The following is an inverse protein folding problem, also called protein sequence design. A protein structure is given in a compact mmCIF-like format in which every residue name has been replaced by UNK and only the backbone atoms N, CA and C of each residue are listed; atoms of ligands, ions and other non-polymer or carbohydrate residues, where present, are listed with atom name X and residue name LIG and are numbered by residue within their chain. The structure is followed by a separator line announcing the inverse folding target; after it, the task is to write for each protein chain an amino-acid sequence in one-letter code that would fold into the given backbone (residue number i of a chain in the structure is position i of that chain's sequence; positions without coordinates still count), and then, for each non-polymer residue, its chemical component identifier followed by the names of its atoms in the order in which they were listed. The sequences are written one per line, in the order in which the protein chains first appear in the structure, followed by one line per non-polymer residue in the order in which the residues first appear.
data_IF_796363585658
#
_entry.id   IF_796363585658
#
_cell.length_a   1.000
_cell.length_b   1.000
_cell.length_c   1.000
_cell.angle_alpha   90.00
_cell.angle_beta   90.00
_cell.angle_gamma   90.00
#
_symmetry.space_group_name_H-M   'P 1'
#
loop_
_entity.id
_entity.type
_entity.pdbx_description
1 polymer ?
#
# COMPACT_ATOMS: atom_id res chain seq x y z
N UNK A 1 22.00 56.29 42.08
CA UNK A 1 21.79 55.16 41.00
C UNK A 1 21.17 53.78 41.77
N UNK A 2 19.76 53.22 41.80
CA UNK A 2 19.69 51.98 43.05
C UNK A 2 19.36 50.98 41.90
N UNK A 3 20.09 49.58 42.52
CA UNK A 3 19.17 48.36 41.90
C UNK A 3 20.31 47.50 42.72
N UNK A 4 19.25 47.07 44.25
CA UNK A 4 20.09 45.84 44.71
C UNK A 4 18.60 44.91 44.65
N UNK A 5 19.39 43.53 43.93
CA UNK A 5 18.65 42.43 44.22
C UNK A 5 19.23 41.33 44.62
N UNK A 6 19.05 40.80 45.60
CA UNK A 6 17.88 39.93 46.33
C UNK A 6 17.70 38.21 45.29
N UNK A 7 18.62 37.82 46.53
CA UNK A 7 18.37 36.56 47.30
C UNK A 7 17.22 35.74 46.71
N UNK A 8 17.20 34.54 46.15
CA UNK A 8 16.39 33.61 46.42
C UNK A 8 15.94 33.17 47.41
N UNK A 9 14.40 32.67 47.77
CA UNK A 9 13.63 32.56 48.93
C UNK A 9 12.73 31.29 48.17
N UNK A 10 13.25 29.76 48.69
CA UNK A 10 12.22 28.72 48.24
C UNK A 10 11.07 29.75 49.59
N UNK A 11 9.96 28.80 48.95
CA UNK A 11 8.73 29.08 49.56
C UNK A 11 7.32 28.16 49.32
N UNK A 12 8.03 27.03 48.73
CA UNK A 12 6.46 25.50 48.97
C UNK A 12 5.23 26.93 49.63
N UNK A 13 3.92 26.45 48.71
CA UNK A 13 2.54 26.01 49.40
C UNK A 13 1.82 27.14 48.55
N UNK A 14 0.84 26.40 47.70
CA UNK A 14 -0.09 26.94 47.20
C UNK A 14 -0.68 28.07 45.59
N UNK A 15 -0.51 27.32 45.12
CA UNK A 15 -1.68 26.89 44.35
C UNK A 15 -1.93 26.25 43.88
N UNK A 16 -2.83 25.22 44.07
CA UNK A 16 -3.90 24.32 43.15
C UNK A 16 -5.01 24.90 42.65
N UNK A 17 -5.16 24.63 41.59
CA UNK A 17 -6.17 24.41 40.70
C UNK A 17 -6.11 24.35 39.25
N UNK A 18 -6.76 23.56 38.39
CA UNK A 18 -7.05 23.61 36.91
C UNK A 18 -6.05 23.82 36.49
N UNK A 19 -5.74 22.33 35.51
CA UNK A 19 -5.92 22.08 34.07
C UNK A 19 -5.85 20.71 34.09
N UNK A 20 -6.46 19.47 34.39
CA UNK A 20 -6.57 18.33 34.31
C UNK A 20 -7.34 18.66 32.24
N UNK A 21 -6.94 18.48 31.28
CA UNK A 21 -7.39 18.51 30.09
C UNK A 21 -7.45 16.99 30.15
N UNK A 22 -8.86 16.39 29.85
CA UNK A 22 -9.22 15.49 29.38
C UNK A 22 -8.97 15.04 28.38
N UNK A 23 -9.00 13.67 28.17
CA UNK A 23 -9.07 13.24 26.63
C UNK A 23 -8.19 11.73 26.21
N UNK A 24 -7.59 11.06 26.94
CA UNK A 24 -7.65 9.10 27.14
C UNK A 24 -8.88 8.76 26.82
N UNK A 25 -9.93 9.21 25.58
CA UNK A 25 -10.92 8.34 25.32
C UNK A 25 -10.71 7.31 24.96
N UNK A 26 -11.18 5.91 25.63
CA UNK A 26 -11.32 4.54 25.69
C UNK A 26 -11.92 4.31 24.35
N UNK A 27 -10.91 3.03 23.72
CA UNK A 27 -12.10 3.21 22.30
C UNK A 27 -13.38 2.23 23.15
N UNK A 28 -14.30 2.71 22.14
CA UNK A 28 -15.85 2.46 22.49
C UNK A 28 -15.98 0.72 22.32
N UNK A 29 -16.50 0.28 23.57
CA UNK A 29 -17.05 -1.27 23.88
C UNK A 29 -17.75 -1.87 22.84
N UNK A 30 -18.21 -0.91 21.89
CA UNK A 30 -18.60 -1.44 20.23
C UNK A 30 -17.66 -1.80 19.29
N UNK A 31 -16.78 -0.69 19.25
CA UNK A 31 -15.66 -0.98 18.57
C UNK A 31 -14.71 -2.13 18.27
N UNK A 32 -14.39 -2.28 19.98
CA UNK A 32 -13.74 -3.50 20.47
C UNK A 32 -14.25 -4.70 19.64
N UNK A 33 -15.70 -4.87 20.13
CA UNK A 33 -16.37 -5.91 19.40
C UNK A 33 -16.08 -5.79 17.79
N UNK A 34 -16.43 -5.35 17.32
CA UNK A 34 -16.05 -4.91 15.75
C UNK A 34 -14.95 -5.57 15.47
N UNK A 35 -13.85 -5.19 16.53
CA UNK A 35 -12.63 -5.48 15.68
C UNK A 35 -12.66 -6.57 16.32
N UNK A 36 -12.95 -7.07 17.12
CA UNK A 36 -12.37 -8.62 17.38
C UNK A 36 -13.73 -10.13 16.64
N UNK A 37 -14.65 -8.87 16.15
CA UNK A 37 -15.39 -9.83 15.11
C UNK A 37 -14.88 -10.05 13.38
N UNK A 38 -14.35 -8.55 13.03
CA UNK A 38 -13.66 -8.86 12.11
C UNK A 38 -12.25 -9.94 11.78
N UNK A 39 -11.51 -9.68 13.24
CA UNK A 39 -10.08 -10.41 13.72
C UNK A 39 -10.73 -12.06 13.55
N UNK A 40 -11.80 -12.36 14.08
CA UNK A 40 -12.69 -13.84 13.99
C UNK A 40 -12.90 -14.07 12.30
N UNK A 41 -13.17 -13.55 11.61
CA UNK A 41 -13.82 -13.58 10.07
C UNK A 41 -12.33 -13.72 9.54
N UNK A 42 -11.41 -12.99 9.80
CA UNK A 42 -10.00 -12.53 8.85
C UNK A 42 -9.51 -14.17 9.54
N UNK A 43 -9.20 -14.49 10.56
CA UNK A 43 -9.12 -15.96 11.11
C UNK A 43 -9.15 -17.01 10.15
N UNK A 44 -10.83 -17.45 10.31
CA UNK A 44 -11.24 -18.51 9.56
C UNK A 44 -11.20 -18.31 8.54
N UNK A 45 -11.30 -17.32 7.12
CA UNK A 45 -11.06 -17.30 6.01
C UNK A 45 -9.81 -17.72 5.78
N UNK A 46 -8.53 -17.41 6.70
CA UNK A 46 -7.34 -17.84 5.98
C UNK A 46 -6.90 -19.31 6.74
N UNK A 47 -7.52 -19.72 8.03
CA UNK A 47 -7.78 -20.93 8.21
C UNK A 47 -8.60 -21.76 6.62
N UNK A 48 -9.62 -21.65 6.18
CA UNK A 48 -10.04 -22.31 5.42
C UNK A 48 -9.06 -22.35 3.91
N UNK A 49 -8.57 -21.17 3.62
CA UNK A 49 -7.47 -20.91 2.75
C UNK A 49 -6.58 -21.82 2.72
N UNK A 50 -5.79 -21.92 3.91
CA UNK A 50 -4.26 -22.71 4.19
C UNK A 50 -4.90 -24.37 4.53
N UNK A 51 -6.28 -24.52 4.36
CA UNK A 51 -6.29 -25.79 4.62
C UNK A 51 -6.98 -26.34 3.20
N UNK A 52 -7.47 -25.53 2.44
CA UNK A 52 -7.54 -26.01 0.82
C UNK A 52 -6.11 -26.14 -0.03
N UNK A 53 -4.87 -25.76 0.38
CA UNK A 53 -4.13 -25.84 -0.32
C UNK A 53 -3.80 -25.49 -1.73
N UNK A 54 -4.89 -24.62 -1.89
CA UNK A 54 -4.71 -23.40 -3.27
C UNK A 54 -3.56 -22.27 -3.02
N UNK A 55 -2.74 -22.22 -4.30
CA UNK A 55 -1.70 -20.89 -3.81
C UNK A 55 -2.74 -19.66 -3.89
N UNK A 56 -2.29 -19.00 -3.08
CA UNK A 56 -2.24 -17.63 -2.61
C UNK A 56 -1.57 -16.82 -1.68
N UNK A 57 -1.17 -15.42 -2.05
CA UNK A 57 -0.41 -14.51 -0.84
C UNK A 57 -1.39 -13.82 -0.02
N UNK A 58 -0.65 -13.21 0.61
CA UNK A 58 -1.26 -12.09 1.82
C UNK A 58 -0.50 -10.68 1.13
N UNK A 59 -1.53 -9.94 0.70
CA UNK A 59 -0.91 -8.20 0.44
C UNK A 59 -1.19 -7.19 1.45
N UNK A 60 -1.29 -5.96 0.69
CA UNK A 60 -1.84 -4.71 1.64
C UNK A 60 -1.35 -4.72 2.46
N UNK A 61 -2.32 -4.53 3.69
CA UNK A 61 -2.01 -3.85 5.50
C UNK A 61 -1.22 -5.07 5.91
N UNK A 62 -1.37 -6.37 5.71
CA UNK A 62 -0.92 -7.26 6.29
C UNK A 62 0.52 -7.54 5.45
N UNK A 63 0.81 -7.49 4.43
CA UNK A 63 2.46 -7.62 3.61
C UNK A 63 2.84 -6.34 4.34
N UNK A 64 2.31 -5.00 4.31
CA UNK A 64 3.09 -3.58 4.96
C UNK A 64 3.47 -3.81 6.54
N UNK A 65 3.11 -4.44 7.39
CA UNK A 65 3.00 -4.91 8.50
C UNK A 65 4.17 -5.71 8.27
N UNK A 66 4.30 -6.65 7.47
CA UNK A 66 5.57 -7.70 7.63
C UNK A 66 6.87 -7.14 7.27
N UNK A 67 6.46 -6.20 6.40
CA UNK A 67 8.13 -5.47 6.04
C UNK A 67 8.38 -4.17 6.62
N UNK A 68 7.30 -3.23 8.00
CA UNK A 68 7.57 -2.31 8.13
C UNK A 68 7.30 -2.43 9.64
N UNK A 69 6.44 -3.46 10.19
CA UNK A 69 6.02 -3.50 11.62
C UNK A 69 5.19 -2.31 11.90
N UNK A 70 4.52 -1.95 11.20
CA UNK A 70 3.64 -0.25 11.60
C UNK A 70 1.93 -1.50 11.22
N UNK A 71 1.94 -1.00 11.75
CA UNK A 71 0.47 -1.79 12.55
C UNK A 71 -0.83 -0.88 12.16
N UNK A 72 -1.67 -0.96 11.14
CA UNK A 72 -2.80 -0.22 10.95
C UNK A 72 -3.98 -0.85 11.05
N UNK A 73 -5.47 -0.31 11.50
CA UNK A 73 -6.59 -0.87 11.33
C UNK A 73 -6.76 -0.87 10.05
N UNK A 74 -6.52 -2.18 9.50
CA UNK A 74 -6.49 -2.41 8.21
C UNK A 74 -7.97 -3.13 8.09
N UNK A 75 -8.86 -2.33 7.57
CA UNK A 75 -10.34 -2.82 7.64
C UNK A 75 -10.60 -4.05 6.73
N UNK A 76 -9.82 -4.64 5.85
CA UNK A 76 -9.78 -5.45 4.72
C UNK A 76 -8.40 -6.41 4.65
N UNK A 77 -8.74 -7.90 4.18
CA UNK A 77 -7.86 -8.97 4.01
C UNK A 77 -7.35 -8.58 2.28
N UNK A 78 -6.38 -8.55 1.75
CA UNK A 78 -6.04 -8.26 0.41
C UNK A 78 -5.41 -10.03 0.29
N UNK A 79 -5.87 -11.20 -0.61
CA UNK A 79 -5.64 -12.03 -1.17
C UNK A 79 -5.51 -11.67 -2.70
N UNK A 80 -3.83 -12.43 -2.91
CA UNK A 80 -3.11 -12.03 -4.58
C UNK A 80 -3.14 -13.93 -4.68
N UNK A 81 -3.62 -13.84 -6.15
CA UNK A 81 -3.69 -14.82 -6.70
C UNK A 81 -3.31 -14.63 -8.18
N UNK A 82 -3.19 -15.67 -8.75
CA UNK A 82 -2.86 -15.59 -10.35
C UNK A 82 -4.32 -15.77 -10.95
N UNK A 83 -4.49 -14.94 -12.08
CA UNK A 83 -5.65 -15.13 -13.02
C UNK A 83 -6.45 -16.35 -13.47
N UNK A 84 -5.63 -17.19 -13.28
CA UNK A 84 -6.24 -18.39 -13.52
C UNK A 84 -6.66 -18.99 -12.43
N UNK A 85 -6.66 -18.54 -11.42
CA UNK A 85 -6.88 -19.67 -9.71
C UNK A 85 -8.16 -18.74 -8.91
N UNK A 86 -8.27 -17.35 -8.83
CA UNK A 86 -9.70 -16.76 -8.44
C UNK A 86 -10.41 -18.19 -8.05
N UNK A 87 -11.08 -18.40 -9.46
CA UNK A 87 -11.81 -19.09 -10.16
C UNK A 87 -12.25 -20.20 -8.57
N UNK A 88 -11.34 -20.62 -8.38
CA UNK A 88 -11.27 -21.56 -7.45
C UNK A 88 -11.21 -21.49 -5.97
N UNK A 89 -10.28 -20.49 -5.60
CA UNK A 89 -10.83 -19.73 -4.51
C UNK A 89 -12.46 -19.15 -4.26
N UNK A 90 -12.81 -18.33 -5.17
CA UNK A 90 -14.49 -18.15 -4.92
C UNK A 90 -15.74 -19.05 -4.52
N UNK A 91 -14.62 -20.22 -5.61
CA UNK A 91 -15.61 -21.88 -5.32
C UNK A 91 -15.34 -22.16 -3.88
N UNK A 92 -14.36 -22.47 -3.61
CA UNK A 92 -14.11 -22.82 -2.41
C UNK A 92 -14.96 -21.91 -1.42
N UNK A 93 -15.09 -20.49 -0.87
CA UNK A 93 -15.37 -19.87 -0.18
C UNK A 93 -17.43 -20.35 -0.71
N UNK A 94 -17.92 -20.00 -1.51
CA UNK A 94 -18.72 -20.29 -2.04
C UNK A 94 -19.55 -21.69 -1.18
N UNK A 95 -18.63 -22.27 -1.57
CA UNK A 95 -19.13 -23.74 -1.09
C UNK A 95 -19.10 -23.90 0.57
N UNK A 96 -18.40 -22.87 1.38
CA UNK A 96 -18.30 -23.10 2.84
C UNK A 96 -19.51 -21.91 3.03
N UNK A 97 -19.99 -20.94 2.26
CA UNK A 97 -21.12 -20.29 2.89
C UNK A 97 -20.71 -18.85 2.70
N UNK A 98 -20.21 -18.72 2.15
CA UNK A 98 -19.62 -16.56 2.10
C UNK A 98 -20.24 -16.48 0.41
N UNK A 99 -20.92 -15.26 0.62
CA UNK A 99 -20.92 -14.55 -0.37
C UNK A 99 -19.47 -14.24 -1.38
N UNK A 100 -20.21 -14.57 -3.06
CA UNK A 100 -18.60 -14.00 -3.41
C UNK A 100 -19.54 -13.34 -4.65
N UNK A 101 -18.90 -11.94 -5.06
CA UNK A 101 -18.94 -10.99 -6.22
C UNK A 101 -17.66 -11.11 -7.07
N UNK A 102 -17.78 -11.25 -8.24
CA UNK A 102 -16.62 -11.03 -9.35
C UNK A 102 -17.16 -9.60 -10.09
N UNK A 103 -16.34 -8.80 -9.07
CA UNK A 103 -16.68 -7.03 -9.25
C UNK A 103 -16.18 -6.97 -10.48
N UNK A 104 -14.85 -7.42 -10.30
CA UNK A 104 -14.31 -7.05 -12.13
C UNK A 104 -13.19 -8.08 -12.82
N UNK A 105 -13.79 -8.71 -13.29
CA UNK A 105 -13.03 -9.90 -13.93
C UNK A 105 -11.90 -9.55 -14.75
N UNK A 106 -11.60 -8.40 -14.67
CA UNK A 106 -9.85 -8.11 -15.30
C UNK A 106 -8.77 -8.20 -13.85
N UNK A 107 -9.44 -7.82 -12.75
CA UNK A 107 -8.72 -7.41 -11.24
C UNK A 107 -8.92 -7.93 -10.16
N UNK A 108 -10.63 -7.67 -9.75
CA UNK A 108 -10.85 -8.28 -8.54
C UNK A 108 -12.57 -8.77 -8.50
N UNK A 109 -12.26 -9.63 -7.58
CA UNK A 109 -13.31 -10.49 -6.65
C UNK A 109 -13.33 -9.96 -5.26
N UNK A 110 -14.22 -10.15 -5.10
CA UNK A 110 -14.68 -10.02 -3.24
C UNK A 110 -15.65 -11.49 -2.95
N UNK A 111 -14.95 -11.69 -1.11
CA UNK A 111 -15.81 -12.65 -0.56
C UNK A 111 -16.56 -11.68 0.68
N UNK A 112 -17.58 -12.21 0.88
CA UNK A 112 -18.39 -11.86 1.93
C UNK A 112 -18.71 -12.55 3.30
N UNK A 113 -19.15 -11.95 3.99
CA UNK A 113 -19.79 -12.71 5.38
C UNK A 113 -20.27 -11.75 6.69
N UNK A 114 -21.50 -11.89 6.59
CA UNK A 114 -22.29 -10.35 7.51
C UNK A 114 -21.40 -9.46 6.60
N UNK A 115 -21.04 -8.44 7.21
CA UNK A 115 -20.43 -6.99 7.55
C UNK A 115 -19.01 -7.19 6.63
N UNK A 116 -18.01 -8.12 6.65
CA UNK A 116 -17.18 -8.10 6.36
C UNK A 116 -16.53 -8.49 5.15
N UNK A 117 -15.45 -8.28 4.50
CA UNK A 117 -14.75 -8.96 3.17
C UNK A 117 -13.45 -9.00 2.92
N UNK A 118 -13.29 -10.01 2.12
CA UNK A 118 -11.89 -10.14 1.41
C UNK A 118 -11.70 -9.79 0.13
N UNK A 119 -10.25 -9.31 -0.10
CA UNK A 119 -10.11 -8.44 -1.64
C UNK A 119 -9.58 -9.79 -2.09
N UNK A 120 -10.06 -10.56 -3.84
CA UNK A 120 -9.65 -11.47 -4.11
C UNK A 120 -9.06 -10.97 -5.22
N UNK A 121 -7.48 -10.65 -5.65
CA UNK A 121 -7.07 -9.62 -5.88
C UNK A 121 -5.89 -10.28 -6.71
N UNK A 122 -6.35 -9.89 -8.47
CA UNK A 122 -5.17 -10.77 -9.41
C UNK A 122 -4.72 -10.14 -10.62
N UNK A 123 -4.72 -8.60 -10.57
CA UNK A 123 -4.26 -7.92 -11.41
C UNK A 123 -4.57 -6.35 -10.47
N UNK A 124 -4.02 -5.25 -10.92
CA UNK A 124 -4.24 -4.02 -10.58
C UNK A 124 -5.83 -3.17 -11.20
N UNK A 125 -6.31 -2.37 -10.41
CA UNK A 125 -7.19 -1.58 -11.40
C UNK A 125 -6.56 -0.94 -12.72
N UNK A 126 -5.43 -0.58 -12.72
CA UNK A 126 -5.06 0.18 -14.41
C UNK A 126 -4.31 -1.08 -15.18
N UNK A 127 -4.73 -2.54 -14.60
CA UNK A 127 -4.39 -3.10 -15.67
C UNK A 127 -2.36 -4.02 -15.87
N UNK A 128 -1.77 -3.21 -14.50
CA UNK A 128 -0.34 -3.10 -14.56
C UNK A 128 0.53 -4.61 -13.80
N UNK A 129 -0.17 -4.53 -12.75
CA UNK A 129 0.08 -5.16 -11.80
C UNK A 129 -0.30 -6.47 -11.55
N UNK A 130 -0.41 -7.82 -13.01
CA UNK A 130 -0.93 -8.90 -12.80
C UNK A 130 0.21 -9.65 -12.41
N UNK A 131 -0.73 -11.07 -11.47
CA UNK A 131 -0.40 -11.47 -10.89
C UNK A 131 0.35 -12.72 -11.81
N UNK A 132 2.00 -12.51 -11.53
CA UNK A 132 2.41 -13.85 -12.71
C UNK A 132 2.63 -14.85 -11.38
N UNK A 133 3.61 -15.48 -12.33
CA UNK A 133 4.50 -17.41 -11.36
C UNK A 133 5.56 -16.55 -10.51
N UNK A 134 6.35 -15.23 -11.29
CA UNK A 134 7.44 -14.90 -10.48
C UNK A 134 6.83 -14.12 -8.81
N UNK A 135 5.25 -14.09 -9.20
CA UNK A 135 5.25 -13.06 -7.40
C UNK A 135 5.51 -14.10 -6.47
N UNK A 136 5.11 -15.53 -6.86
CA UNK A 136 5.24 -16.93 -5.43
C UNK A 136 6.87 -17.09 -5.81
N UNK A 137 7.77 -16.74 -6.32
CA UNK A 137 8.70 -17.20 -6.07
C UNK A 137 9.75 -15.85 -5.56
N UNK A 138 8.93 -15.01 -5.18
CA UNK A 138 9.44 -13.85 -4.11
C UNK A 138 8.86 -13.60 -3.33
N UNK A 139 7.95 -14.50 -2.10
CA UNK A 139 7.15 -14.34 -1.10
C UNK A 139 8.73 -14.22 0.19
N UNK A 140 7.32 -13.99 0.99
CA UNK A 140 8.59 -13.80 1.85
C UNK A 140 6.93 -14.56 2.93
N UNK A 141 7.93 -15.45 3.87
CA UNK A 141 6.97 -16.70 4.81
C UNK A 141 6.79 -16.06 5.95
N UNK A 142 5.71 -15.63 6.44
CA UNK A 142 4.83 -15.21 7.93
C UNK A 142 4.15 -16.08 8.23
N UNK A 143 3.65 -15.92 9.58
CA UNK A 143 2.31 -15.92 10.31
C UNK A 143 1.57 -15.11 10.36
N UNK A 144 0.43 -15.27 10.17
CA UNK A 144 -0.61 -14.14 10.29
C UNK A 144 -1.97 -14.47 10.55
N UNK A 145 -2.31 -14.32 12.06
CA UNK A 145 -3.46 -14.94 12.38
C UNK A 145 -3.17 -16.26 13.48
N UNK A 146 -2.02 -16.93 13.39
CA UNK A 146 -1.86 -18.41 14.04
C UNK A 146 -1.73 -18.92 12.52
N UNK A 147 -1.85 -18.01 11.24
CA UNK A 147 -1.79 -19.20 10.34
C UNK A 147 -0.77 -19.28 9.51
N UNK A 148 0.46 -20.44 9.09
CA UNK A 148 1.60 -19.81 8.07
C UNK A 148 0.82 -19.45 6.49
N UNK A 149 1.59 -18.16 6.46
CA UNK A 149 0.91 -17.88 5.20
C UNK A 149 2.46 -17.10 4.46
N UNK A 150 2.14 -16.72 2.76
CA UNK A 150 3.01 -16.11 1.93
C UNK A 150 2.34 -14.56 2.07
N UNK A 151 3.48 -13.85 2.15
CA UNK A 151 3.09 -12.55 1.58
C UNK A 151 3.66 -12.14 0.28
N UNK A 152 2.95 -11.44 -0.46
CA UNK A 152 3.65 -10.92 -1.92
C UNK A 152 5.06 -9.98 -1.33
N UNK A 153 6.32 -10.27 -2.15
CA UNK A 153 7.35 -9.44 -2.18
C UNK A 153 7.07 -8.03 -1.67
N UNK A 154 8.36 -7.83 -1.44
CA UNK A 154 8.43 -6.44 -0.80
C UNK A 154 8.35 -4.86 -2.03
N UNK A 155 8.81 -6.13 -2.97
CA UNK A 155 9.25 -5.06 -4.72
C UNK A 155 7.41 -5.29 -4.72
N UNK A 156 6.88 -5.91 -5.40
CA UNK A 156 5.50 -6.34 -5.54
C UNK A 156 4.70 -5.22 -4.67
N UNK A 157 4.27 -5.49 -3.42
CA UNK A 157 4.42 -4.80 -2.66
C UNK A 157 4.20 -2.37 -2.98
N UNK A 158 5.82 -2.13 -3.08
CA UNK A 158 5.82 -1.58 -3.66
C UNK A 158 5.37 -0.93 -5.15
N UNK A 159 5.53 -1.70 -5.68
CA UNK A 159 5.07 -1.86 -6.82
C UNK A 159 3.75 -1.11 -7.37
N UNK A 160 3.02 -2.16 -6.41
CA UNK A 160 1.33 -1.78 -6.87
C UNK A 160 1.18 -0.56 -6.27
N UNK A 161 1.37 -0.17 -4.94
CA UNK A 161 1.31 1.11 -3.93
C UNK A 161 2.11 2.18 -4.99
N UNK A 162 3.02 1.94 -5.41
CA UNK A 162 3.03 3.59 -6.23
C UNK A 162 2.14 3.85 -7.05
N UNK A 163 1.27 3.41 -7.71
CA UNK A 163 -0.02 4.03 -9.01
C UNK A 163 -0.89 4.66 -8.03
N UNK A 164 -0.56 4.18 -6.43
CA UNK A 164 -2.16 4.60 -5.59
C UNK A 164 -1.94 6.11 -5.44
N UNK A 165 -2.56 7.18 -6.61
CA UNK A 165 -2.42 7.95 -6.02
C UNK A 165 -3.80 9.11 -6.20
N UNK A 166 -4.56 8.46 -5.94
CA UNK A 166 -5.95 9.30 -5.76
C UNK A 166 -6.30 10.50 -4.79
N UNK A 167 -6.97 11.17 -5.16
CA UNK A 167 -7.17 12.51 -3.82
C UNK A 167 -7.11 11.79 -3.04
N UNK A 168 -8.55 11.00 -2.49
CA UNK A 168 -8.84 10.58 -1.27
C UNK A 168 -7.84 9.26 -1.35
N UNK A 169 -6.69 8.40 -1.36
CA UNK A 169 -6.54 7.69 -1.36
C UNK A 169 -4.68 7.87 -2.07
N UNK A 170 -3.79 8.12 -1.02
CA UNK A 170 -2.34 7.91 -1.69
C UNK A 170 -1.15 6.80 -0.71
N UNK A 171 -0.92 5.95 -1.37
CA UNK A 171 0.16 5.04 -1.02
C UNK A 171 1.29 5.42 -0.60
N UNK A 172 1.82 6.47 -1.59
CA UNK A 172 3.41 7.12 -1.36
C UNK A 172 3.84 7.28 -0.08
N UNK A 173 3.04 7.09 0.97
CA UNK A 173 3.60 7.52 2.56
C UNK A 173 4.07 5.63 2.76
N UNK A 174 3.38 4.33 2.40
CA UNK A 174 3.54 3.89 2.49
C UNK A 174 5.21 3.11 1.94
N UNK A 175 4.77 3.16 0.65
CA UNK A 175 5.99 3.18 -0.33
C UNK A 175 7.53 3.64 0.91
N UNK A 176 7.70 4.98 1.17
CA UNK A 176 8.20 5.30 1.96
C UNK A 176 8.62 4.70 3.08
N UNK A 177 7.86 4.41 3.54
CA UNK A 177 7.82 3.24 5.22
C UNK A 177 8.60 1.64 4.93
N UNK A 178 7.78 1.57 3.75
CA UNK A 178 8.85 0.31 3.30
C UNK A 178 9.94 0.36 2.92
N UNK A 179 10.65 1.58 2.22
CA UNK A 179 11.77 1.98 1.81
C UNK A 179 12.74 2.09 3.22
N UNK A 180 12.24 2.68 3.92
CA UNK A 180 13.13 3.31 5.55
C UNK A 180 13.14 1.75 6.20
N UNK A 181 12.33 1.22 6.28
CA UNK A 181 12.22 -0.20 7.18
C UNK A 181 13.22 -1.33 6.49
N UNK A 182 13.02 -1.48 5.19
CA UNK A 182 13.02 -2.56 4.25
C UNK A 182 14.15 -2.58 3.04
N UNK A 183 14.19 -1.28 2.78
CA UNK A 183 14.98 -0.82 1.27
C UNK A 183 16.48 -1.43 1.34
N UNK A 184 17.16 -1.82 2.53
CA UNK A 184 18.74 -2.01 2.53
C UNK A 184 18.17 -3.69 2.20
N UNK A 185 17.05 -4.48 2.14
CA UNK A 185 16.74 -5.77 1.81
C UNK A 185 16.29 -5.95 0.20
N UNK A 186 16.05 -4.58 0.21
CA UNK A 186 14.91 -4.98 -1.30
C UNK A 186 16.01 -5.28 -2.79
N UNK A 187 15.33 -5.97 -3.34
CA UNK A 187 15.91 -6.03 -5.00
C UNK A 187 15.45 -5.42 -6.30
N UNK A 188 16.11 -4.24 -5.71
CA UNK A 188 16.28 -2.92 -6.44
C UNK A 188 15.99 -2.66 -8.20
N UNK A 189 16.84 -4.07 -8.18
CA UNK A 189 16.71 -4.36 -9.65
C UNK A 189 15.40 -4.92 -10.50
N UNK A 190 14.86 -5.76 -9.47
CA UNK A 190 13.80 -6.28 -9.48
C UNK A 190 12.48 -5.14 -9.72
N UNK A 191 12.44 -4.19 -8.79
CA UNK A 191 11.60 -3.21 -8.69
C UNK A 191 11.85 -2.49 -9.84
N UNK A 192 13.10 -1.93 -9.90
CA UNK A 192 12.90 -1.06 -11.31
C UNK A 192 12.58 -1.64 -12.31
N UNK A 193 12.91 -3.35 -12.51
CA UNK A 193 12.07 -4.22 -13.50
C UNK A 193 10.58 -3.81 -14.03
N UNK A 194 9.78 -4.18 -12.22
CA UNK A 194 8.61 -3.91 -12.46
C UNK A 194 8.10 -2.64 -13.01
N UNK A 195 8.89 -1.61 -12.53
CA UNK A 195 8.83 -0.01 -12.95
C UNK A 195 9.38 0.39 -14.03
N UNK A 196 9.46 -0.35 -14.85
CA UNK A 196 10.50 0.58 -15.93
C UNK A 196 9.30 1.13 -16.62
N UNK A 197 8.34 0.70 -17.51
CA UNK A 197 8.11 1.51 -18.66
C UNK A 197 7.49 2.54 -17.74
N UNK A 198 7.08 2.75 -16.90
CA UNK A 198 7.07 3.70 -15.58
C UNK A 198 7.95 4.61 -14.86
N UNK A 199 9.01 4.49 -15.25
CA UNK A 199 10.16 4.50 -14.27
C UNK A 199 10.15 6.44 -13.56
N UNK A 200 9.55 7.08 -14.49
CA UNK A 200 9.03 8.75 -14.04
C UNK A 200 8.65 8.28 -12.64
N UNK A 201 7.54 7.33 -12.17
CA UNK A 201 6.76 7.66 -10.90
C UNK A 201 7.86 6.80 -9.61
N UNK A 202 8.82 5.87 -10.29
CA UNK A 202 9.85 5.45 -9.10
C UNK A 202 11.16 6.53 -8.84
N UNK A 203 11.56 7.33 -9.84
CA UNK A 203 11.82 8.47 -9.61
C UNK A 203 11.08 9.14 -8.42
N UNK A 204 10.35 9.83 -8.97
CA UNK A 204 9.29 10.81 -8.35
C UNK A 204 9.14 10.12 -6.81
N UNK A 205 9.00 8.84 -6.80
CA UNK A 205 9.11 8.38 -5.52
C UNK A 205 10.39 8.47 -4.62
N UNK A 206 11.75 8.21 -5.20
CA UNK A 206 12.84 8.24 -4.51
C UNK A 206 13.41 9.70 -4.15
N UNK A 207 12.72 10.46 -5.45
CA UNK A 207 12.87 12.24 -4.69
C UNK A 207 11.96 12.50 -3.46
N UNK A 208 10.70 12.19 -3.65
CA UNK A 208 9.77 12.14 -2.38
C UNK A 208 10.52 11.58 -1.08
N UNK A 209 11.08 10.16 -1.77
CA UNK A 209 11.92 9.76 -0.16
C UNK A 209 13.04 10.68 0.14
N UNK A 210 13.99 10.87 -0.63
CA UNK A 210 14.76 12.00 -0.27
C UNK A 210 14.59 13.09 0.70
N UNK A 211 13.49 13.95 0.32
CA UNK A 211 13.21 14.81 1.00
C UNK A 211 12.12 14.12 2.24
N UNK A 212 11.98 13.14 2.26
CA UNK A 212 10.87 12.77 3.61
C UNK A 212 12.15 12.35 4.89
N UNK A 213 12.80 11.79 4.79
CA UNK A 213 14.21 11.03 5.00
C UNK A 213 15.60 11.10 4.17
N UNK A 214 15.84 12.82 4.75
CA UNK A 214 17.52 13.30 4.33
C UNK A 214 18.44 12.41 5.26
N UNK A 215 18.18 12.29 5.92
CA UNK A 215 19.74 11.43 7.00
C UNK A 215 19.45 9.67 6.47
N UNK A 216 18.67 8.83 5.54
CA UNK A 216 18.62 7.40 5.57
C UNK A 216 18.59 7.70 4.13
N UNK A 217 18.45 8.09 3.33
CA UNK A 217 18.22 7.85 1.74
C UNK A 217 19.58 7.37 1.01
N UNK A 218 20.56 7.88 1.67
CA UNK A 218 22.11 7.79 1.36
C UNK A 218 22.69 6.68 1.26
N UNK A 219 22.50 5.73 2.47
CA UNK A 219 22.63 4.46 2.93
C UNK A 219 21.23 2.77 2.46
N UNK A 220 20.31 3.44 2.10
CA UNK A 220 18.94 2.64 1.11
C UNK A 220 18.90 2.47 -0.12
N UNK A 221 18.72 3.91 -1.04
CA UNK A 221 19.05 3.69 -2.28
C UNK A 221 20.47 3.70 -3.19
N UNK A 222 19.96 2.75 -3.60
CA UNK A 222 21.39 2.29 -4.33
C UNK A 222 21.84 3.84 -5.38
N UNK A 223 23.24 3.88 -5.21
CA UNK A 223 23.37 5.45 -6.36
C UNK A 223 22.97 5.09 -7.66
N UNK A 224 23.41 4.07 -8.31
CA UNK A 224 23.67 3.50 -9.36
C UNK A 224 22.21 3.83 -9.98
N UNK A 225 21.30 3.47 -8.75
CA UNK A 225 19.47 3.20 -9.39
C UNK A 225 19.23 5.30 -9.77
N UNK A 226 19.73 5.69 -8.94
CA UNK A 226 19.27 7.16 -8.96
C UNK A 226 20.34 7.64 -9.95
N UNK A 227 21.57 7.58 -10.43
CA UNK A 227 22.00 8.07 -11.08
C UNK A 227 21.60 7.68 -12.73
N UNK A 228 21.08 6.43 -12.84
CA UNK A 228 20.33 5.52 -14.38
C UNK A 228 19.45 6.41 -13.95
N UNK A 229 18.26 6.63 -13.14
CA UNK A 229 16.89 7.37 -13.75
C UNK A 229 17.34 8.75 -13.63
N UNK A 230 17.76 9.81 -13.05
CA UNK A 230 18.52 11.11 -13.64
C UNK A 230 18.67 11.00 -15.19
N UNK A 231 20.00 9.74 -15.43
CA UNK A 231 20.03 10.01 -16.94
C UNK A 231 18.86 9.93 -17.80
N UNK A 232 17.96 9.12 -17.71
CA UNK A 232 16.53 9.01 -18.21
C UNK A 232 16.10 10.00 -18.33
N UNK A 233 15.79 10.78 -17.59
CA UNK A 233 15.04 11.98 -17.27
C UNK A 233 15.50 13.04 -17.95
N UNK A 234 17.25 13.44 -18.07
CA UNK A 234 17.73 14.13 -19.00
C UNK A 234 17.73 13.81 -20.20
N UNK A 235 17.85 12.77 -20.32
CA UNK A 235 17.59 12.62 -21.95
C UNK A 235 16.05 12.47 -22.27
N UNK A 236 15.01 12.84 -22.08
CA UNK A 236 14.01 13.16 -22.38
C UNK A 236 13.67 14.45 -23.22
N UNK A 237 14.69 15.12 -23.14
CA UNK A 237 14.77 16.47 -23.25
C UNK A 237 15.41 16.41 -25.10
N UNK A 238 16.24 15.19 -25.13
CA UNK A 238 16.62 15.35 -27.11
C UNK A 238 15.94 14.29 -27.70
N UNK A 239 14.63 13.70 -26.74
CA UNK A 239 13.42 13.54 -27.52
C UNK A 239 12.61 13.87 -28.23
N UNK A 240 11.92 13.59 -29.17
CA UNK A 240 10.66 14.75 -29.59
C UNK A 240 9.46 14.35 -29.13
N UNK A 241 8.82 15.29 -28.53
CA UNK A 241 7.27 15.10 -28.04
C UNK A 241 6.32 13.84 -28.81
N UNK A 242 5.83 13.45 -28.32
CA UNK A 242 4.43 12.39 -28.73
C UNK A 242 3.65 13.49 -29.87
N UNK A 243 3.43 12.45 -31.02
CA UNK A 243 3.09 13.05 -31.50
C UNK A 243 1.53 12.54 -31.15
N UNK A 244 0.77 11.84 -31.07
CA UNK A 244 -0.52 11.62 -29.99
C UNK A 244 -0.39 11.88 -28.84
N UNK A 245 -1.47 12.52 -28.58
CA UNK A 245 -1.73 13.71 -27.13
C UNK A 245 -2.43 12.05 -26.20
N UNK A 246 -1.82 11.77 -25.54
CA UNK A 246 -1.59 10.45 -24.41
C UNK A 246 -1.32 10.89 -22.91
N UNK A 247 -3.19 11.09 -22.31
CA UNK A 247 -2.66 11.15 -20.81
C UNK A 247 -2.52 10.05 -20.16
N UNK A 248 -1.51 9.75 -19.09
CA UNK A 248 -0.88 8.49 -18.75
C UNK A 248 -1.67 8.69 -17.02
N UNK A 249 -2.47 10.02 -16.73
CA UNK A 249 -2.98 10.47 -15.19
C UNK A 249 -4.12 9.38 -15.14
N UNK A 250 -5.03 9.00 -15.99
CA UNK A 250 -5.78 7.20 -15.57
C UNK A 250 -4.85 6.71 -14.78
N UNK A 251 -3.52 6.17 -15.28
CA UNK A 251 -3.24 5.22 -14.43
C UNK A 251 -2.80 5.00 -13.66
N UNK A 252 -2.98 6.42 -12.27
CA UNK A 252 -2.61 6.70 -10.84
C UNK A 252 -3.79 7.09 -10.15
N UNK A 253 -4.79 8.09 -11.15
CA UNK A 253 -6.04 8.57 -10.40
C UNK A 253 -6.85 8.52 -11.35
N UNK A 254 -8.07 7.41 -11.66
CA UNK A 254 -9.00 8.12 -12.79
C UNK A 254 -9.73 9.24 -12.88
N UNK A 255 -10.35 9.41 -11.45
CA UNK A 255 -10.80 10.54 -11.41
C UNK A 255 -10.56 11.57 -11.68
N UNK A 256 -9.57 12.11 -10.68
CA UNK A 256 -9.03 13.55 -11.01
C UNK A 256 -8.94 14.07 -12.47
N UNK A 257 -7.92 12.69 -13.50
CA UNK A 257 -7.42 12.95 -14.58
C UNK A 257 -8.74 12.60 -15.93
N UNK A 258 -10.12 12.54 -15.10
CA UNK A 258 -11.25 12.13 -16.33
C UNK A 258 -11.67 13.56 -17.63
N UNK A 259 -11.36 14.71 -16.78
CA UNK A 259 -11.54 15.90 -18.01
C UNK A 259 -10.28 16.03 -18.89
N UNK A 260 -9.23 15.32 -18.84
CA UNK A 260 -8.05 15.37 -19.92
C UNK A 260 -8.83 14.17 -20.76
N UNK A 261 -9.46 13.40 -20.30
CA UNK A 261 -9.91 12.53 -21.48
C UNK A 261 -11.37 12.79 -22.00
N UNK A 262 -12.03 13.32 -21.70
CA UNK A 262 -13.69 13.89 -22.04
C UNK A 262 -13.71 14.84 -22.60
N UNK A 263 -12.78 15.66 -22.06
CA UNK A 263 -12.97 17.15 -22.37
C UNK A 263 -11.73 17.50 -23.30
N UNK A 264 -10.49 17.34 -22.81
CA UNK A 264 -8.94 17.61 -23.73
C UNK A 264 -8.84 16.97 -24.64
N UNK A 265 -9.59 15.75 -24.93
CA UNK A 265 -9.55 14.45 -25.52
C UNK A 265 -8.50 13.64 -25.97
N UNK A 266 -6.94 14.16 -24.48
CA UNK A 266 -6.05 13.07 -25.10
C UNK A 266 -6.49 11.80 -24.97
N UNK A 267 -5.85 10.82 -25.54
CA UNK A 267 -6.04 9.63 -25.35
C UNK A 267 -5.57 8.90 -23.93
N UNK A 268 -6.19 7.98 -23.31
CA UNK A 268 -6.26 7.56 -22.24
C UNK A 268 -5.52 5.83 -22.35
N UNK A 269 -5.02 5.38 -21.31
CA UNK A 269 -4.90 3.80 -20.86
C UNK A 269 -5.56 3.48 -19.45
N UNK A 270 -6.71 2.99 -19.46
CA UNK A 270 -7.42 2.52 -18.52
C UNK A 270 -8.71 1.25 -18.84
N UNK A 271 -8.72 0.50 -17.77
CA UNK A 271 -9.65 -0.17 -18.05
C UNK A 271 -10.96 0.35 -17.64
N UNK A 272 -11.10 0.94 -16.63
CA UNK A 272 -12.02 1.91 -16.66
C UNK A 272 -12.92 2.90 -17.57
N UNK A 273 -13.59 2.87 -18.05
CA UNK A 273 -14.01 3.92 -18.80
C UNK A 273 -14.85 5.24 -18.20
N UNK A 274 -13.46 6.66 -18.48
CA UNK A 274 -13.58 7.31 -18.20
C UNK A 274 -14.74 8.00 -19.15
#
# INVERSE_FOLDING_TARGET
MGQMKRVCPDKTALIAQRHSFLGVSGMNLHEEQQKQAAQTFYREALALLVDSKLDFMLGGGFALFGYTGMYRDTKDLDIFCMPTQYADILKLFAANGYEIELTDVRWLAKVFKDEYYIDIIFSSTNNICIVDESWYEHTTHAVVMDHPVRLIGAEELVWSKVFIQNRERFDGADVNHVFLKYGRKLNWERLLHRLDPHWHLLLSQILNFQYVYPSDYADIIPRWLFDELMRRANEQYDLPPSLEKVCRGPIIDQTQYAVDITDWHYKGMTIKTV
#
